data_IF_112051634126
#
_entry.id   IF_112051634126
#
_cell.length_a   1.000
_cell.length_b   1.000
_cell.length_c   1.000
_cell.angle_alpha   90.00
_cell.angle_beta   90.00
_cell.angle_gamma   90.00
#
_symmetry.space_group_name_H-M   'P 1'
#
loop_
_entity.id
_entity.type
_entity.pdbx_description
1 polymer ?
#
# COMPACT_ATOMS: atom_id res chain seq x y z
N UNK A 1 -18.81 -11.65 -24.35
CA UNK A 1 -17.12 -11.06 -24.46
C UNK A 1 -16.80 -10.91 -23.08
N UNK A 2 -17.75 -10.31 -22.25
CA UNK A 2 -16.91 -9.73 -20.88
C UNK A 2 -16.57 -10.01 -20.22
N UNK A 3 -16.96 -11.75 -20.09
CA UNK A 3 -16.62 -12.37 -19.00
C UNK A 3 -15.34 -13.53 -19.19
N UNK A 4 -15.07 -13.44 -20.72
CA UNK A 4 -13.67 -14.07 -20.81
C UNK A 4 -12.32 -13.18 -20.89
N UNK A 5 -12.84 -11.87 -20.71
CA UNK A 5 -12.11 -10.87 -20.42
C UNK A 5 -11.64 -10.93 -19.08
N UNK A 6 -12.77 -10.65 -17.94
CA UNK A 6 -12.45 -10.59 -16.68
C UNK A 6 -11.47 -12.21 -16.05
N UNK A 7 -11.83 -13.21 -16.81
CA UNK A 7 -11.06 -14.45 -16.32
C UNK A 7 -9.71 -14.39 -16.97
N UNK A 8 -9.39 -13.97 -18.09
CA UNK A 8 -8.07 -13.54 -18.71
C UNK A 8 -6.82 -12.49 -17.52
N UNK A 9 -7.59 -11.42 -17.16
CA UNK A 9 -7.19 -10.57 -15.77
C UNK A 9 -6.83 -11.29 -14.88
N UNK A 10 -7.62 -12.26 -14.21
CA UNK A 10 -7.20 -12.97 -12.82
C UNK A 10 -6.32 -13.92 -13.47
N UNK A 11 -6.88 -14.71 -14.49
CA UNK A 11 -5.40 -15.55 -14.70
C UNK A 11 -3.99 -14.95 -14.99
N UNK A 12 -3.57 -13.83 -15.59
CA UNK A 12 -2.50 -13.30 -15.71
C UNK A 12 -1.97 -12.46 -14.42
N UNK A 13 -2.89 -12.39 -13.57
CA UNK A 13 -2.89 -11.91 -11.88
C UNK A 13 -2.51 -13.18 -11.30
N UNK A 14 -2.64 -14.04 -11.75
CA UNK A 14 -2.13 -15.52 -10.80
C UNK A 14 -0.91 -15.76 -11.15
N UNK A 15 -0.70 -15.69 -12.49
CA UNK A 15 0.81 -15.96 -13.10
C UNK A 15 1.96 -15.31 -12.22
N UNK A 16 1.76 -13.53 -11.87
CA UNK A 16 2.32 -12.82 -11.37
C UNK A 16 2.59 -12.84 -9.85
N UNK A 17 1.54 -13.79 -9.24
CA UNK A 17 1.56 -13.63 -7.63
C UNK A 17 2.65 -15.46 -7.69
N UNK A 18 3.71 -15.06 -6.83
CA UNK A 18 4.58 -15.79 -6.69
C UNK A 18 4.33 -16.14 -5.02
N UNK A 19 3.62 -17.27 -4.91
CA UNK A 19 2.92 -18.18 -3.58
C UNK A 19 2.27 -17.07 -3.58
N UNK A 20 1.65 -15.89 -3.80
CA UNK A 20 0.22 -15.06 -3.15
C UNK A 20 0.94 -13.53 -2.83
N UNK A 21 1.93 -13.53 -3.06
CA UNK A 21 2.67 -11.74 -2.33
C UNK A 21 2.29 -11.26 -3.79
N UNK A 22 1.66 -9.82 -3.72
CA UNK A 22 1.72 -8.78 -4.41
C UNK A 22 2.70 -8.04 -3.99
N UNK A 23 3.28 -7.81 -5.40
CA UNK A 23 4.51 -6.78 -5.56
C UNK A 23 4.60 -6.50 -7.12
N UNK A 24 3.18 -6.07 -7.35
CA UNK A 24 3.07 -5.70 -9.01
C UNK A 24 2.23 -4.48 -9.14
N UNK A 25 2.02 -4.03 -10.34
CA UNK A 25 1.07 -2.60 -10.17
C UNK A 25 1.24 -1.66 -9.23
N UNK A 26 0.41 -1.16 -8.57
CA UNK A 26 0.84 0.40 -7.15
C UNK A 26 1.99 -0.39 -6.10
N UNK A 27 1.71 -1.60 -5.91
CA UNK A 27 2.54 -2.18 -5.31
C UNK A 27 4.20 -2.19 -5.76
N UNK A 28 4.44 -1.78 -6.85
CA UNK A 28 5.69 -1.75 -6.83
C UNK A 28 6.30 -0.77 -6.68
N UNK A 29 5.43 0.96 -6.58
CA UNK A 29 6.18 1.74 -6.13
C UNK A 29 6.07 1.88 -4.17
N UNK A 30 5.43 1.05 -4.24
CA UNK A 30 5.32 1.30 -2.52
C UNK A 30 4.85 0.29 -2.12
N UNK A 31 5.55 -0.78 -0.58
CA UNK A 31 4.63 -1.65 -0.08
C UNK A 31 3.20 -1.59 0.26
N UNK A 32 3.54 -0.21 0.76
CA UNK A 32 2.10 0.29 1.80
C UNK A 32 1.18 1.57 1.28
N UNK A 33 1.41 1.00 -0.43
CA UNK A 33 0.24 2.11 -1.52
C UNK A 33 -0.97 2.73 -1.14
N UNK A 34 -1.63 1.37 -0.23
CA UNK A 34 -2.98 1.70 0.22
C UNK A 34 -2.93 2.49 1.26
N UNK A 35 -2.15 2.65 2.60
CA UNK A 35 -1.78 3.70 3.37
C UNK A 35 -1.71 4.89 3.12
N UNK A 36 -1.09 5.38 1.88
CA UNK A 36 -0.32 6.39 0.87
C UNK A 36 -1.91 6.96 0.63
N UNK A 37 -2.82 5.98 -0.04
CA UNK A 37 -4.04 6.61 -0.70
C UNK A 37 -4.82 7.09 0.56
N UNK A 38 -4.76 6.36 1.46
CA UNK A 38 -5.60 6.80 3.13
C UNK A 38 -5.23 8.21 3.24
N UNK A 39 -3.94 8.53 3.19
CA UNK A 39 -3.39 9.97 3.90
C UNK A 39 -4.20 11.03 2.37
N UNK A 40 -4.01 10.55 1.80
CA UNK A 40 -3.90 11.44 0.24
C UNK A 40 -5.56 11.80 0.03
N UNK A 41 -6.38 10.79 1.01
CA UNK A 41 -7.90 10.90 0.82
C UNK A 41 -8.46 12.11 1.46
N UNK A 42 -7.64 11.65 3.01
CA UNK A 42 -8.48 12.28 3.89
C UNK A 42 -7.96 13.37 4.12
N UNK A 43 -6.98 13.76 3.46
CA UNK A 43 -6.27 15.05 3.17
C UNK A 43 -6.75 16.01 2.27
N UNK A 44 -7.37 15.36 1.38
CA UNK A 44 -8.76 15.99 0.43
C UNK A 44 -9.69 16.42 0.83
N UNK A 45 -10.11 15.46 1.60
CA UNK A 45 -11.41 15.85 2.84
C UNK A 45 -10.79 17.49 4.07
N UNK A 46 -9.70 17.69 4.64
CA UNK A 46 -9.85 18.16 5.27
C UNK A 46 -9.70 19.47 4.32
N UNK A 47 -8.78 19.66 3.21
CA UNK A 47 -8.43 20.63 2.43
C UNK A 47 -9.87 21.67 1.98
N UNK A 48 -10.67 20.60 1.54
CA UNK A 48 -12.41 20.93 1.21
C UNK A 48 -12.98 21.39 2.40
N UNK A 49 -12.63 21.34 3.69
CA UNK A 49 -13.09 22.12 4.97
C UNK A 49 -12.90 23.30 4.93
N UNK A 50 -11.68 23.70 4.38
CA UNK A 50 -11.36 25.46 4.32
C UNK A 50 -10.91 25.63 5.70
N UNK A 51 -10.76 24.71 6.34
CA UNK A 51 -10.35 24.83 7.60
C UNK A 51 -8.70 23.76 8.34
N UNK A 52 -8.00 25.04 8.73
CA UNK A 52 -6.59 24.43 9.00
C UNK A 52 -6.41 23.61 9.78
N UNK A 53 -7.45 23.55 11.20
CA UNK A 53 -7.34 22.78 12.24
C UNK A 53 -8.18 21.29 11.36
N UNK A 54 -8.49 21.07 10.44
CA UNK A 54 -8.81 19.90 9.82
C UNK A 54 -7.37 19.27 9.50
N UNK A 55 -6.53 20.01 9.19
CA UNK A 55 -5.17 19.31 9.11
C UNK A 55 -4.10 18.54 10.09
N UNK A 56 -5.16 18.44 10.90
CA UNK A 56 -4.39 17.59 12.23
C UNK A 56 -4.94 16.11 11.77
N UNK A 57 -6.05 16.21 11.20
CA UNK A 57 -6.41 14.57 11.09
C UNK A 57 -6.00 14.17 10.26
N UNK A 58 -5.69 13.97 8.95
CA UNK A 58 -4.31 13.43 8.04
C UNK A 58 -2.97 13.13 8.93
N UNK A 59 -2.29 14.59 9.32
CA UNK A 59 -1.04 14.33 10.14
C UNK A 59 -1.61 13.07 11.61
N UNK A 60 -2.29 13.08 12.27
CA UNK A 60 -2.82 12.34 12.87
C UNK A 60 -2.65 10.72 12.36
N UNK A 61 -3.07 10.64 11.46
CA UNK A 61 -3.52 9.43 10.54
C UNK A 61 -1.62 8.88 9.99
N UNK A 62 -1.49 9.89 9.30
CA UNK A 62 0.05 9.37 8.97
C UNK A 62 0.55 8.89 10.26
N UNK A 63 0.51 9.86 11.45
CA UNK A 63 1.95 9.22 12.27
C UNK A 63 0.97 7.87 13.11
N UNK A 64 0.06 7.45 13.05
CA UNK A 64 -0.47 6.43 13.42
C UNK A 64 0.13 5.27 12.23
N UNK A 65 0.27 5.50 10.73
CA UNK A 65 0.59 4.47 9.90
C UNK A 65 2.12 4.03 10.36
N UNK A 66 2.55 4.84 10.28
CA UNK A 66 4.30 5.03 10.12
C UNK A 66 4.60 4.61 11.77
N UNK A 67 3.84 4.73 12.72
CA UNK A 67 4.57 4.05 14.14
C UNK A 67 3.72 3.04 14.41
N UNK A 68 2.36 2.95 14.20
CA UNK A 68 1.48 1.53 14.58
C UNK A 68 1.53 0.60 13.42
N UNK A 69 0.69 0.81 12.26
CA UNK A 69 0.54 -0.39 11.55
C UNK A 69 1.05 -0.58 10.50
N UNK A 70 2.45 -0.09 9.79
CA UNK A 70 3.07 -0.35 9.11
C UNK A 70 3.86 -1.25 9.85
N UNK A 71 4.61 -1.01 10.56
CA UNK A 71 5.38 -2.15 11.41
C UNK A 71 4.84 -3.60 11.46
N UNK A 72 3.47 -3.32 12.02
CA UNK A 72 2.37 -4.71 12.44
C UNK A 72 2.34 -5.27 11.11
N UNK A 73 2.15 -4.41 9.67
CA UNK A 73 2.06 -5.34 8.64
C UNK A 73 3.08 -5.26 7.68
N UNK A 74 4.31 -5.12 8.28
CA UNK A 74 5.13 -5.14 7.96
C UNK A 74 5.89 -6.37 8.22
N UNK A 75 5.78 -7.43 9.80
CA UNK A 75 6.14 -8.33 10.49
C UNK A 75 4.96 -9.42 10.50
N UNK A 76 3.71 -8.69 10.11
CA UNK A 76 2.92 -10.27 9.59
C UNK A 76 3.26 -10.37 8.27
N UNK A 77 3.78 -9.90 6.91
CA UNK A 77 3.97 -10.03 5.66
C UNK A 77 5.31 -10.88 5.97
N UNK A 78 6.47 -10.43 6.64
CA UNK A 78 7.71 -11.02 6.95
C UNK A 78 7.04 -12.67 7.34
N UNK A 79 6.35 -13.17 8.53
CA UNK A 79 6.09 -14.20 9.12
C UNK A 79 5.02 -15.18 8.16
N UNK A 80 4.40 -14.68 7.16
CA UNK A 80 3.99 -15.08 5.91
C UNK A 80 4.54 -15.30 4.58
N UNK A 81 5.07 -14.57 4.44
CA UNK A 81 6.14 -15.30 3.19
C UNK A 81 7.95 -14.83 3.12
N UNK A 82 7.83 -14.75 4.61
CA UNK A 82 9.53 -14.86 4.47
C UNK A 82 10.59 -14.40 3.97
N UNK A 83 11.26 -14.93 3.01
CA UNK A 83 12.20 -14.49 2.28
C UNK A 83 11.97 -13.59 0.57
N UNK A 84 11.00 -13.73 0.15
CA UNK A 84 10.02 -13.44 -0.33
C UNK A 84 9.87 -11.96 -0.23
N UNK A 85 9.33 -11.58 1.26
CA UNK A 85 8.95 -9.80 1.58
C UNK A 85 10.09 -9.71 1.68
N UNK A 86 11.52 -10.13 2.33
CA UNK A 86 12.60 -9.51 2.37
C UNK A 86 13.02 -8.88 1.55
N UNK A 87 13.06 -9.91 0.14
CA UNK A 87 13.57 -9.45 -1.23
C UNK A 87 12.79 -8.57 -1.73
N UNK A 88 11.37 -8.38 -1.48
CA UNK A 88 10.10 -7.33 -2.06
C UNK A 88 10.69 -5.98 -1.42
N UNK A 89 10.89 -5.56 -0.45
CA UNK A 89 11.04 -4.76 1.31
C UNK A 89 12.30 -4.34 0.57
N UNK A 90 13.11 -5.14 -0.24
CA UNK A 90 14.44 -4.30 -0.06
C UNK A 90 14.90 -3.91 -1.75
N UNK A 91 13.59 -4.10 -2.56
CA UNK A 91 13.55 -3.80 -3.89
C UNK A 91 12.44 -2.42 -4.25
N UNK A 92 11.62 -2.64 -2.45
CA UNK A 92 9.98 -1.40 -2.67
C UNK A 92 10.40 -0.84 -1.64
N UNK A 93 9.94 0.69 -1.69
CA UNK A 93 9.79 1.41 -0.59
C UNK A 93 8.43 1.44 -0.02
N UNK A 94 8.82 2.15 1.11
CA UNK A 94 7.43 1.43 2.42
C UNK A 94 6.01 2.15 2.06
N UNK A 95 6.49 3.68 2.29
CA UNK A 95 5.15 3.91 1.99
C UNK A 95 4.98 5.54 0.97
N UNK A 96 5.80 5.88 0.92
CA UNK A 96 6.12 7.24 0.05
C UNK A 96 7.18 6.95 -1.25
N UNK A 97 6.55 6.74 -2.57
CA UNK A 97 7.09 6.35 -3.25
C UNK A 97 8.50 7.17 -3.47
N UNK A 98 10.01 7.02 -3.82
CA UNK A 98 11.53 7.23 -3.99
C UNK A 98 11.90 8.40 -2.72
N UNK A 99 11.17 8.35 -1.38
CA UNK A 99 11.24 8.93 -0.26
C UNK A 99 11.88 7.72 0.56
N UNK A 100 10.32 7.20 0.84
CA UNK A 100 10.31 5.57 1.84
C UNK A 100 9.46 4.71 1.87
#
# INVERSE_FOLDING_TARGET
MYIAISFKVRKADTIKRKNGLISYGLFKYAIHFNYLGDCIWVLGLALISCNIFSLFIPLGLFLVFVFDYIPKSDDYLQNKYGEQFTVYKQKTKKLIPFIW
#
